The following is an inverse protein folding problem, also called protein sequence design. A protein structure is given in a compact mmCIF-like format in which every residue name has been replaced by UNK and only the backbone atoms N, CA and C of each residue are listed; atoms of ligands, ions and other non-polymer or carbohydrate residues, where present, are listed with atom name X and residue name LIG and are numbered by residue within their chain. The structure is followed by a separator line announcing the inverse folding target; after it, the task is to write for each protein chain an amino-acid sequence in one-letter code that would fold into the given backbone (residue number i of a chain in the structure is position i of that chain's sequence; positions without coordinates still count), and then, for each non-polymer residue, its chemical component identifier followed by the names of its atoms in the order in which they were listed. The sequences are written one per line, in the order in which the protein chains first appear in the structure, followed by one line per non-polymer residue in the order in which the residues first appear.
data_IF_136018785316
#
_entry.id   IF_136018785316
#
_cell.length_a   1.000
_cell.length_b   1.000
_cell.length_c   1.000
_cell.angle_alpha   90.00
_cell.angle_beta   90.00
_cell.angle_gamma   90.00
#
_symmetry.space_group_name_H-M   'P 1'
#
loop_
_entity.id
_entity.type
_entity.pdbx_description
1 polymer ?
#
# COMPACT_ATOMS: atom_id res chain seq x y z
N UNK A 1 13.87 36.13 -4.16
CA UNK A 1 14.24 35.38 -4.84
C UNK A 1 13.95 34.32 -4.00
N UNK A 2 13.75 33.08 -4.63
CA UNK A 2 13.94 31.51 -3.74
C UNK A 2 15.22 31.31 -3.16
N UNK A 3 14.91 30.61 -2.09
CA UNK A 3 16.11 29.96 -1.27
C UNK A 3 15.69 29.09 -0.55
N UNK A 4 16.76 28.61 0.04
CA UNK A 4 16.52 26.93 0.99
C UNK A 4 17.52 26.09 1.28
N UNK A 5 17.09 25.22 2.31
CA UNK A 5 18.06 24.17 2.39
C UNK A 5 17.17 23.07 2.82
N UNK A 6 17.81 21.78 2.23
CA UNK A 6 17.24 20.14 3.34
C UNK A 6 18.07 19.91 4.22
N UNK A 7 17.48 20.27 5.50
CA UNK A 7 18.77 20.00 6.65
C UNK A 7 18.83 18.24 7.07
N UNK A 8 17.61 17.70 6.56
CA UNK A 8 17.40 16.28 6.76
C UNK A 8 17.18 15.33 6.21
N UNK A 9 17.27 14.25 5.53
CA UNK A 9 16.45 13.35 4.97
C UNK A 9 16.30 11.79 6.05
N UNK A 10 15.52 11.38 6.60
CA UNK A 10 15.33 9.76 6.48
C UNK A 10 15.04 8.94 6.44
N UNK A 11 14.63 7.89 6.81
CA UNK A 11 13.95 6.59 6.10
C UNK A 11 12.02 7.23 6.37
N UNK A 12 12.19 8.14 7.22
CA UNK A 12 10.49 8.16 8.11
C UNK A 12 10.43 9.57 7.52
N UNK A 13 11.17 10.72 7.11
CA UNK A 13 10.75 12.06 6.68
C UNK A 13 11.78 12.97 5.89
N UNK A 14 11.47 13.89 5.66
CA UNK A 14 12.33 14.99 4.99
C UNK A 14 12.30 16.67 5.65
N UNK A 15 13.00 17.18 6.36
CA UNK A 15 12.92 18.69 6.81
C UNK A 15 13.86 19.52 6.52
N UNK A 16 14.05 20.53 6.43
CA UNK A 16 14.61 21.95 6.20
C UNK A 16 13.71 23.27 5.92
N UNK A 17 14.03 24.58 5.19
CA UNK A 17 13.54 25.44 5.06
C UNK A 17 13.83 25.85 3.38
N UNK A 18 12.57 27.01 3.48
CA UNK A 18 12.52 27.29 2.65
C UNK A 18 11.60 28.84 2.29
N UNK A 19 12.22 30.29 1.76
CA UNK A 19 11.79 31.66 1.43
C UNK A 19 11.99 31.92 0.32
N UNK A 20 10.95 32.91 0.01
CA UNK A 20 11.21 33.85 -1.08
C UNK A 20 11.91 35.66 -0.17
N UNK A 21 12.76 35.78 -0.29
CA UNK A 21 13.02 37.02 0.03
C UNK A 21 12.82 38.24 -0.14
N UNK A 22 12.16 37.84 -1.26
CA UNK A 22 11.26 39.31 -1.94
C UNK A 22 10.08 39.09 -1.42
N UNK A 23 9.70 38.17 -0.62
CA UNK A 23 8.18 38.13 -0.33
C UNK A 23 8.43 37.00 1.41
N UNK A 24 9.34 37.68 2.39
CA UNK A 24 9.54 37.28 3.42
C UNK A 24 8.70 36.58 4.54
N UNK A 25 7.29 37.14 4.26
CA UNK A 25 6.25 36.37 5.47
C UNK A 25 5.08 35.75 4.39
N UNK A 26 5.08 35.46 2.79
CA UNK A 26 4.45 34.83 2.74
C UNK A 26 4.94 32.87 2.14
N UNK A 27 4.25 32.15 2.87
CA UNK A 27 4.74 30.22 3.32
C UNK A 27 5.02 29.60 1.60
N UNK A 28 6.00 29.53 1.35
CA UNK A 28 6.36 28.65 0.10
C UNK A 28 6.60 27.17 0.40
N UNK A 29 5.41 26.57 -0.97
CA UNK A 29 5.49 24.95 -1.17
C UNK A 29 6.64 24.34 -1.61
N UNK A 30 6.92 23.57 -1.15
CA UNK A 30 7.96 22.19 -1.69
C UNK A 30 7.23 21.37 -1.96
N UNK A 31 8.10 20.28 -3.39
CA UNK A 31 7.37 18.89 -3.71
C UNK A 31 8.66 18.12 -2.92
N UNK A 32 8.44 17.18 -2.58
CA UNK A 32 9.16 15.95 -2.22
C UNK A 32 9.33 14.69 -3.38
N UNK A 33 10.10 14.54 -3.97
CA UNK A 33 10.10 12.99 -5.00
C UNK A 33 11.29 11.99 -4.49
N UNK A 34 10.96 11.19 -4.59
CA UNK A 34 11.21 9.47 -4.69
C UNK A 34 11.85 9.18 -5.62
N UNK A 35 12.71 8.84 -5.77
CA UNK A 35 13.49 8.32 -7.33
C UNK A 35 12.92 8.82 -8.36
N UNK A 36 12.87 10.43 -8.40
CA UNK A 36 12.08 10.82 -9.62
C UNK A 36 10.31 11.32 -9.00
N UNK A 37 9.99 10.37 -8.94
CA UNK A 37 8.78 10.32 -8.83
C UNK A 37 8.20 11.43 -7.83
N UNK A 38 7.12 12.61 -7.76
CA UNK A 38 6.67 13.93 -7.24
C UNK A 38 5.33 12.68 -5.90
N UNK A 39 5.90 13.11 -4.56
CA UNK A 39 5.46 12.04 -3.60
C UNK A 39 4.52 12.43 -2.66
N UNK A 40 4.74 14.05 -2.34
CA UNK A 40 3.56 15.00 -2.00
C UNK A 40 4.40 16.60 -1.82
N UNK A 41 3.75 17.31 -1.48
CA UNK A 41 3.83 18.70 -1.00
C UNK A 41 4.18 18.86 0.71
N UNK A 42 5.14 20.55 0.87
CA UNK A 42 5.12 20.64 2.32
C UNK A 42 5.07 21.83 2.55
N UNK A 43 4.29 22.62 3.33
CA UNK A 43 4.84 24.02 3.11
C UNK A 43 5.37 24.31 4.21
N UNK A 44 6.03 25.11 4.11
CA UNK A 44 7.47 26.18 4.77
C UNK A 44 6.77 27.22 5.15
N UNK A 45 5.88 26.51 6.52
CA UNK A 45 5.59 27.47 7.40
C UNK A 45 5.71 27.44 9.25
N UNK A 46 6.67 26.48 8.90
CA UNK A 46 7.74 26.09 10.48
C UNK A 46 7.85 27.12 11.09
N UNK A 47 8.30 27.28 12.43
CA UNK A 47 8.69 28.62 13.24
C UNK A 47 10.27 28.04 13.36
N UNK A 48 10.89 28.57 13.03
CA UNK A 48 12.62 28.88 13.12
C UNK A 48 13.10 29.30 13.78
N UNK A 49 13.25 29.35 15.05
CA UNK A 49 14.28 30.37 15.85
C UNK A 49 15.17 30.85 15.35
N UNK A 50 16.27 29.66 14.92
CA UNK A 50 17.53 30.17 14.13
C UNK A 50 17.63 31.14 13.07
N UNK A 51 16.41 31.03 12.07
CA UNK A 51 16.35 32.15 10.97
C UNK A 51 15.73 33.30 11.46
N UNK A 52 15.13 33.57 12.96
CA UNK A 52 14.21 35.11 12.68
C UNK A 52 15.01 35.97 13.09
N UNK A 53 14.60 36.53 12.86
CA UNK A 53 15.58 38.32 12.40
C UNK A 53 16.73 37.83 11.39
N UNK A 54 16.74 37.25 10.94
CA UNK A 54 17.93 37.36 9.49
C UNK A 54 17.17 37.62 8.77
N UNK A 55 18.36 38.69 7.97
CA UNK A 55 17.88 39.29 6.54
C UNK A 55 17.63 38.35 5.38
N UNK A 56 16.38 38.23 4.67
CA UNK A 56 16.00 37.47 3.53
C UNK A 56 14.67 36.78 4.86
N UNK A 57 14.81 36.56 6.19
CA UNK A 57 13.40 35.66 6.89
C UNK A 57 12.35 36.06 7.32
N UNK A 58 12.15 37.40 7.12
CA UNK A 58 11.17 38.31 7.90
C UNK A 58 11.28 38.06 9.54
N UNK A 59 10.22 38.82 9.85
CA UNK A 59 10.02 39.22 11.50
C UNK A 59 9.69 37.68 12.24
N UNK A 60 8.76 36.92 11.38
CA UNK A 60 8.42 35.49 12.52
C UNK A 60 8.86 34.14 12.58
N UNK A 61 9.90 34.01 11.45
CA UNK A 61 10.82 33.07 11.32
C UNK A 61 9.75 31.85 10.81
N UNK A 62 8.99 31.50 10.21
CA UNK A 62 8.49 30.88 9.96
C UNK A 62 8.68 30.36 8.23
N UNK A 63 10.09 29.76 8.31
CA UNK A 63 10.39 29.15 6.99
C UNK A 63 10.85 28.03 6.91
N UNK A 64 10.26 27.02 8.06
CA UNK A 64 10.96 25.40 8.04
C UNK A 64 9.56 24.95 7.71
N UNK A 65 9.90 23.53 7.12
CA UNK A 65 8.94 22.37 6.64
C UNK A 65 9.24 20.70 7.30
N UNK A 66 8.75 20.58 7.25
CA UNK A 66 8.67 18.92 7.48
C UNK A 66 7.53 18.42 6.47
N UNK A 67 8.59 17.04 5.74
CA UNK A 67 7.04 15.90 5.22
C UNK A 67 7.69 14.52 5.61
N UNK A 68 6.61 14.32 6.21
CA UNK A 68 6.66 12.50 6.72
C UNK A 68 6.06 11.71 5.77
N UNK A 69 6.71 10.11 5.67
CA UNK A 69 6.26 9.24 4.65
C UNK A 69 4.97 8.63 5.30
N UNK A 70 4.07 8.75 4.47
CA UNK A 70 3.17 7.45 4.84
C UNK A 70 3.60 6.28 5.15
N UNK A 71 4.59 5.42 4.43
CA UNK A 71 5.43 4.39 5.32
C UNK A 71 6.88 4.66 4.78
N UNK A 72 7.03 4.77 5.80
CA UNK A 72 8.66 4.38 6.05
C UNK A 72 9.66 4.00 4.92
N UNK A 73 10.85 4.64 4.30
CA UNK A 73 11.33 3.87 2.73
C UNK A 73 11.95 2.70 3.29
N UNK A 74 11.30 1.44 2.79
CA UNK A 74 12.40 0.04 2.72
C UNK A 74 13.69 0.25 2.99
N UNK A 75 13.73 -0.87 3.88
CA UNK A 75 15.08 -0.92 4.29
C UNK A 75 16.27 -1.76 3.48
N UNK A 76 15.89 -2.26 2.18
CA UNK A 76 16.60 -2.62 0.88
C UNK A 76 16.56 -1.83 -0.34
N UNK A 77 15.70 -1.04 0.15
CA UNK A 77 15.37 0.33 -1.22
C UNK A 77 17.16 0.73 -0.88
N UNK A 78 17.37 1.53 -1.98
CA UNK A 78 18.29 3.06 -2.33
C UNK A 78 17.22 3.32 -2.57
N UNK A 79 17.36 4.64 -2.08
CA UNK A 79 16.42 6.07 -2.08
C UNK A 79 17.03 7.23 -2.23
N UNK A 80 16.57 7.75 -4.07
CA UNK A 80 17.02 9.30 -3.91
C UNK A 80 16.06 10.01 -3.50
N UNK A 81 16.30 11.23 -2.74
CA UNK A 81 15.55 11.83 -2.53
C UNK A 81 15.63 13.63 -3.26
N UNK A 82 14.63 14.12 -3.82
CA UNK A 82 14.85 15.37 -4.33
C UNK A 82 13.59 15.91 -3.34
N UNK A 83 14.11 17.61 -3.07
CA UNK A 83 13.32 18.63 -2.35
C UNK A 83 13.19 19.40 -3.65
N UNK A 84 12.20 20.14 -4.19
CA UNK A 84 11.36 20.96 -5.30
C UNK A 84 11.06 22.03 -4.99
N UNK A 85 11.49 23.79 -4.91
CA UNK A 85 10.50 24.44 -4.81
C UNK A 85 9.03 23.98 -6.29
N UNK A 86 7.81 24.11 -5.33
CA UNK A 86 6.67 23.58 -6.05
C UNK A 86 6.62 24.92 -7.33
N UNK A 87 6.80 25.91 -7.15
CA UNK A 87 6.49 26.98 -8.08
C UNK A 87 7.74 26.83 -9.00
N UNK A 88 8.99 26.86 -9.13
CA UNK A 88 10.03 27.03 -10.25
C UNK A 88 10.22 25.38 -10.60
N UNK A 89 9.88 24.33 -9.73
CA UNK A 89 10.85 23.04 -10.03
C UNK A 89 12.33 23.19 -9.68
N UNK A 90 12.68 24.18 -8.92
CA UNK A 90 14.23 24.46 -8.79
C UNK A 90 14.83 23.66 -7.56
N UNK A 91 15.94 22.59 -7.52
CA UNK A 91 16.29 21.99 -6.56
C UNK A 91 16.57 22.51 -5.28
N UNK A 92 16.18 22.28 -3.75
CA UNK A 92 16.83 22.76 -2.77
C UNK A 92 18.14 22.14 -2.62
N UNK A 93 19.31 22.56 -2.21
CA UNK A 93 20.73 22.55 -1.61
C UNK A 93 20.07 21.70 -0.38
N UNK A 94 21.21 20.33 -0.07
CA UNK A 94 22.22 20.13 -0.98
C UNK A 94 22.22 18.85 -2.00
N UNK A 95 20.51 19.01 -2.01
CA UNK A 95 19.93 17.31 -3.12
C UNK A 95 20.45 17.63 -4.20
N UNK A 96 20.46 16.27 -5.06
CA UNK A 96 19.45 15.10 -4.90
C UNK A 96 20.51 14.61 -3.53
N UNK A 97 19.83 13.69 -2.48
CA UNK A 97 20.21 13.36 -1.54
C UNK A 97 19.73 12.01 -1.43
N UNK A 98 20.79 10.71 -1.04
CA UNK A 98 20.50 9.28 -1.07
C UNK A 98 20.75 8.45 -0.61
N UNK A 99 19.76 7.94 0.32
CA UNK A 99 19.75 7.00 1.50
C UNK A 99 20.26 5.47 0.93
N UNK A 100 20.93 4.98 1.42
CA UNK A 100 21.48 3.56 1.42
C UNK A 100 21.23 2.51 1.91
N UNK A 101 20.87 1.33 0.45
CA UNK A 101 20.25 0.18 1.40
C UNK A 101 20.87 -0.34 2.56
N UNK A 102 19.95 -1.15 3.68
CA UNK A 102 20.57 -1.73 4.63
C UNK A 102 21.13 -2.99 4.31
N UNK A 103 21.98 -3.14 4.57
CA UNK A 103 22.19 -4.51 3.64
C UNK A 103 21.90 -5.45 5.05
N UNK A 104 21.46 -6.42 4.48
CA UNK A 104 20.73 -7.94 4.91
C UNK A 104 22.29 -8.39 5.88
N UNK A 105 22.50 -8.71 7.13
CA UNK A 105 23.67 -9.89 7.52
C UNK A 105 23.15 -10.71 7.35
N UNK A 106 24.65 -10.95 6.51
CA UNK A 106 24.63 -12.28 5.70
C UNK A 106 24.55 -13.88 7.04
N UNK A 107 23.18 -14.05 6.45
CA UNK A 107 23.00 -15.17 7.19
C UNK A 107 24.19 -16.37 7.60
N UNK A 108 24.49 -16.40 8.78
CA UNK A 108 25.08 -17.60 8.99
C UNK A 108 24.50 -19.19 8.44
N UNK A 109 24.70 -19.99 7.83
CA UNK A 109 24.14 -20.60 6.75
C UNK A 109 24.24 -21.69 7.80
N UNK A 110 22.93 -21.92 8.91
CA UNK A 110 23.60 -23.05 9.77
C UNK A 110 22.68 -24.19 8.50
N UNK A 111 23.26 -25.61 8.41
CA UNK A 111 22.72 -26.54 7.95
C UNK A 111 21.30 -27.05 8.40
N UNK A 112 20.42 -26.94 8.04
CA UNK A 112 18.98 -27.49 8.71
C UNK A 112 17.85 -26.91 8.35
N UNK A 113 16.88 -27.46 7.77
CA UNK A 113 15.97 -27.17 6.97
C UNK A 113 15.72 -26.06 6.13
N UNK A 114 16.28 -25.84 5.12
CA UNK A 114 15.88 -25.05 4.00
C UNK A 114 14.97 -25.89 3.08
N UNK A 115 13.22 -25.28 3.33
CA UNK A 115 12.48 -25.72 2.81
C UNK A 115 11.62 -23.94 2.50
N UNK A 116 12.28 -23.52 1.47
CA UNK A 116 11.80 -21.99 0.99
C UNK A 116 10.31 -21.97 1.46
N UNK A 117 10.48 -21.22 2.46
CA UNK A 117 8.52 -20.18 3.03
C UNK A 117 8.01 -20.01 1.65
N UNK A 118 6.63 -20.25 1.58
CA UNK A 118 6.09 -19.88 0.33
C UNK A 118 5.81 -18.42 0.54
N UNK A 119 6.11 -18.05 -0.41
CA UNK A 119 6.18 -16.39 -0.71
C UNK A 119 4.71 -15.45 -1.06
N UNK A 120 4.44 -14.82 -0.34
CA UNK A 120 2.73 -14.11 -0.53
C UNK A 120 2.60 -13.80 -1.41
N UNK A 121 1.25 -14.11 -2.63
CA UNK A 121 0.31 -13.66 -3.15
C UNK A 121 -0.37 -12.56 -2.86
N UNK A 122 -0.75 -11.45 -2.97
CA UNK A 122 -1.37 -10.52 -2.74
C UNK A 122 -2.20 -10.04 -3.73
N UNK A 123 -3.78 -10.64 -3.23
CA UNK A 123 -4.90 -9.78 -3.99
C UNK A 123 -5.72 -9.06 -3.98
N UNK A 124 -5.16 -7.63 -4.50
CA UNK A 124 -5.61 -6.72 -4.54
C UNK A 124 -7.15 -6.13 -5.20
N UNK A 125 -8.37 -5.75 -4.44
CA UNK A 125 -9.17 -5.78 -4.93
C UNK A 125 -10.37 -4.00 -4.59
N UNK A 126 -11.08 -3.92 -5.11
CA UNK A 126 -11.72 -2.59 -4.60
C UNK A 126 -13.15 -3.05 -3.85
N UNK A 127 -13.59 -4.56 -3.31
CA UNK A 127 -14.15 -4.70 -2.95
C UNK A 127 -15.09 -5.20 -4.01
N UNK A 128 -16.06 -6.44 -4.20
CA UNK A 128 -17.07 -6.60 -4.72
C UNK A 128 -16.58 -6.94 -6.42
N UNK A 129 -15.41 -7.08 -6.54
CA UNK A 129 -14.92 -7.25 -8.05
C UNK A 129 -14.76 -8.63 -8.37
N UNK A 130 -14.95 -9.89 -7.62
CA UNK A 130 -15.09 -11.12 -7.86
C UNK A 130 -13.91 -11.91 -7.14
N UNK A 131 -13.52 -11.14 -6.43
CA UNK A 131 -12.13 -11.72 -5.15
C UNK A 131 -12.61 -12.94 -4.64
N UNK A 132 -13.44 -13.53 -4.08
CA UNK A 132 -13.69 -14.61 -3.91
C UNK A 132 -13.70 -16.11 -4.87
N UNK A 133 -14.36 -15.93 -5.53
CA UNK A 133 -14.32 -16.53 -7.05
C UNK A 133 -12.63 -16.86 -7.27
N UNK A 134 -11.73 -15.94 -7.70
CA UNK A 134 -10.42 -15.77 -7.63
C UNK A 134 -9.63 -16.54 -6.79
N UNK A 135 -10.06 -16.07 -5.28
CA UNK A 135 -9.28 -16.89 -3.90
C UNK A 135 -9.58 -18.16 -3.90
N UNK A 136 -10.55 -19.11 -4.46
CA UNK A 136 -10.79 -20.20 -4.71
C UNK A 136 -10.22 -20.80 -5.22
N UNK A 137 -10.12 -19.94 -6.66
CA UNK A 137 -9.63 -21.44 -8.01
C UNK A 137 -8.07 -20.97 -7.53
N UNK A 138 -7.36 -19.85 -7.47
CA UNK A 138 -6.22 -20.23 -6.98
C UNK A 138 -6.10 -21.07 -6.24
N UNK A 139 -6.53 -21.10 -4.60
CA UNK A 139 -6.18 -22.10 -3.56
C UNK A 139 -6.55 -23.41 -4.25
N UNK A 140 -7.49 -23.84 -5.50
CA UNK A 140 -7.10 -25.02 -5.72
C UNK A 140 -6.05 -25.47 -5.93
N UNK A 141 -4.84 -24.88 -7.03
CA UNK A 141 -3.85 -24.98 -7.28
C UNK A 141 -2.76 -25.49 -6.35
N UNK A 142 -2.16 -26.54 -6.66
CA UNK A 142 -1.59 -27.40 -5.45
C UNK A 142 0.36 -26.72 -4.89
N UNK A 143 0.30 -25.42 -5.83
CA UNK A 143 1.37 -24.70 -5.55
C UNK A 143 1.00 -23.43 -4.40
N UNK A 144 0.35 -23.23 -4.21
CA UNK A 144 -0.69 -22.05 -3.64
C UNK A 144 -1.22 -22.49 -2.18
N UNK A 145 -1.11 -21.76 -1.53
CA UNK A 145 -1.76 -21.91 -0.27
C UNK A 145 -2.75 -21.01 0.04
N UNK A 146 -4.07 -21.22 0.26
CA UNK A 146 -5.29 -20.49 1.15
C UNK A 146 -5.74 -20.87 2.26
N UNK A 147 -5.87 -19.79 3.10
CA UNK A 147 -6.55 -19.71 4.36
C UNK A 147 -8.18 -20.67 4.11
N UNK A 148 -7.97 -22.01 4.33
CA UNK A 148 -9.29 -22.59 3.49
C UNK A 148 -10.32 -22.59 4.34
N UNK A 149 -10.67 -21.20 5.20
CA UNK A 149 -11.94 -20.95 5.33
C UNK A 149 -12.25 -19.92 4.93
N UNK A 150 -14.06 -19.80 4.29
CA UNK A 150 -14.69 -19.13 3.84
C UNK A 150 -14.74 -18.08 4.61
N UNK A 151 -14.81 -16.66 4.43
CA UNK A 151 -14.71 -15.96 3.33
C UNK A 151 -13.25 -15.96 2.59
N UNK A 152 -12.36 -16.99 3.13
CA UNK A 152 -10.81 -16.63 2.68
C UNK A 152 -9.82 -15.44 3.18
N UNK A 153 -10.97 -14.60 4.51
CA UNK A 153 -10.06 -13.46 4.58
C UNK A 153 -9.20 -13.42 6.00
N UNK A 154 -8.62 -14.29 6.35
CA UNK A 154 -7.87 -15.02 7.44
C UNK A 154 -6.55 -14.46 6.88
N UNK A 155 -5.96 -12.94 7.06
CA UNK A 155 -5.68 -12.31 6.83
C UNK A 155 -3.74 -12.56 7.68
N UNK A 156 -3.49 -13.23 7.53
CA UNK A 156 -2.25 -13.16 8.61
C UNK A 156 -1.27 -12.14 8.74
N UNK A 157 -0.12 -12.17 6.91
CA UNK A 157 0.39 -11.18 6.80
C UNK A 157 -0.26 -9.95 6.85
N UNK A 158 -1.14 -9.83 6.61
CA UNK A 158 -2.12 -8.50 6.59
C UNK A 158 -2.18 -7.97 8.25
N UNK A 159 -2.10 -9.12 9.05
CA UNK A 159 -2.66 -8.67 10.50
C UNK A 159 -1.14 -8.62 10.72
N UNK A 160 -0.11 -9.08 10.89
CA UNK A 160 1.16 -8.45 11.36
C UNK A 160 1.50 -7.40 10.31
N UNK A 161 1.64 -7.08 8.98
CA UNK A 161 2.06 -6.46 8.56
C UNK A 161 1.50 -4.71 8.90
N UNK A 162 -0.23 -4.76 9.39
CA UNK A 162 -0.82 -3.59 10.19
C UNK A 162 0.05 -3.61 11.62
N UNK A 163 0.18 -4.59 12.36
CA UNK A 163 1.56 -4.31 13.30
C UNK A 163 2.81 -4.30 13.31
N UNK A 164 3.40 -4.15 12.25
CA UNK A 164 4.66 -4.38 11.60
C UNK A 164 4.78 -2.45 11.68
N UNK A 165 3.80 -2.20 10.84
CA UNK A 165 3.66 -0.42 10.65
C UNK A 165 3.39 0.20 11.65
N UNK A 166 2.77 -0.26 12.93
CA UNK A 166 2.37 0.40 13.77
C UNK A 166 3.53 0.35 14.82
N UNK A 167 4.63 -0.45 15.02
CA UNK A 167 5.79 -0.43 15.56
C UNK A 167 6.93 0.49 14.93
N UNK A 168 7.14 0.19 13.92
CA UNK A 168 8.04 1.08 12.92
C UNK A 168 7.94 2.45 12.76
N UNK A 169 6.39 2.86 12.71
CA UNK A 169 6.26 3.97 12.17
C UNK A 169 6.26 5.41 12.93
N UNK A 170 7.30 6.57 12.55
CA UNK A 170 7.43 7.87 13.73
C UNK A 170 6.13 7.93 14.31
N UNK A 171 6.12 9.02 15.23
CA UNK A 171 4.99 8.89 16.23
C UNK A 171 4.28 9.92 15.09
N UNK A 172 2.67 10.06 15.47
CA UNK A 172 1.69 10.83 14.66
C UNK A 172 1.23 11.19 16.25
N UNK A 173 1.07 12.45 16.90
CA UNK A 173 0.20 12.83 17.98
C UNK A 173 -1.20 13.00 17.24
N UNK A 174 -1.01 13.23 16.43
CA UNK A 174 -3.06 13.95 15.94
C UNK A 174 -3.60 12.68 15.49
N UNK A 175 -2.93 11.61 14.85
CA UNK A 175 -3.60 10.56 14.03
C UNK A 175 -3.02 9.43 14.76
N UNK A 176 -2.72 9.31 15.61
CA UNK A 176 -2.03 8.11 16.36
C UNK A 176 -1.43 8.63 18.61
N UNK A 177 -0.92 7.33 18.56
CA UNK A 177 -0.85 7.71 19.86
C UNK A 177 0.17 8.65 20.71
N UNK A 178 -0.36 9.41 21.64
CA UNK A 178 0.09 10.32 22.52
C UNK A 178 1.01 9.80 23.63
N UNK A 179 2.12 10.11 24.26
CA UNK A 179 2.56 9.61 25.24
C UNK A 179 1.59 9.01 26.50
N UNK A 180 0.76 10.03 26.69
CA UNK A 180 -0.27 9.29 27.75
C UNK A 180 -1.40 8.88 27.27
N UNK A 181 -1.61 8.23 25.94
CA UNK A 181 -2.31 7.14 25.54
C UNK A 181 -1.59 5.54 26.57
N UNK A 182 -0.28 5.85 25.92
CA UNK A 182 0.17 4.10 26.30
C UNK A 182 -0.04 3.73 28.23
N UNK A 183 0.20 4.57 28.72
CA UNK A 183 -0.46 4.52 30.26
C UNK A 183 -1.51 4.26 30.43
N UNK A 184 -2.69 4.75 29.84
CA UNK A 184 -4.43 4.64 29.77
C UNK A 184 -5.04 3.65 29.21
N UNK A 185 -3.69 3.11 28.20
CA UNK A 185 -4.48 1.86 27.59
C UNK A 185 -4.18 0.77 27.44
N UNK A 186 -4.75 -0.33 27.50
CA UNK A 186 -4.29 -2.00 28.12
C UNK A 186 -4.25 -2.78 26.83
N UNK A 187 -5.26 -1.81 26.03
CA UNK A 187 -5.70 -2.64 24.87
C UNK A 187 -5.65 -2.42 23.30
N UNK A 188 -5.29 -1.66 23.21
CA UNK A 188 -4.43 -0.79 22.16
C UNK A 188 -2.93 -0.40 21.52
N UNK A 189 -2.72 -0.39 20.04
CA UNK A 189 -1.04 -0.06 19.94
C UNK A 189 -1.36 0.94 19.04
N UNK A 190 -0.68 2.17 18.98
CA UNK A 190 -0.78 3.25 17.96
C UNK A 190 1.05 3.12 17.60
N UNK A 191 1.21 4.24 17.09
CA UNK A 191 2.19 4.49 16.94
C UNK A 191 3.70 4.52 17.56
N UNK A 192 4.81 4.58 17.48
CA UNK A 192 5.30 4.49 18.92
C UNK A 192 5.64 6.05 19.37
N UNK A 193 5.32 6.43 20.24
CA UNK A 193 4.86 7.99 20.22
C UNK A 193 6.20 8.18 20.81
N UNK A 194 7.03 7.67 21.13
CA UNK A 194 8.94 8.32 21.52
C UNK A 194 9.52 8.62 20.31
N UNK A 195 9.18 7.64 19.32
CA UNK A 195 9.63 7.78 17.62
C UNK A 195 9.43 9.32 16.88
N UNK A 196 9.85 10.29 17.74
CA UNK A 196 9.70 11.60 17.32
C UNK A 196 10.73 12.70 17.10
N UNK A 197 10.52 13.50 16.07
CA UNK A 197 12.11 14.16 15.84
C UNK A 197 12.49 15.04 16.73
N UNK A 198 10.82 15.89 17.62
CA UNK A 198 11.54 16.79 18.55
C UNK A 198 11.83 16.12 19.86
N UNK A 199 11.87 14.92 20.31
CA UNK A 199 12.83 13.98 21.09
C UNK A 199 14.09 13.76 20.98
N UNK A 200 14.73 14.40 19.78
CA UNK A 200 16.16 13.76 19.27
C UNK A 200 17.35 14.72 20.29
N UNK A 201 16.55 15.71 21.23
CA UNK A 201 17.38 16.79 22.46
C UNK A 201 17.61 15.78 23.46
N UNK A 202 16.55 14.63 23.81
CA UNK A 202 17.39 13.34 24.89
C UNK A 202 17.78 12.81 24.58
N UNK A 203 18.52 12.75 23.26
CA UNK A 203 19.69 11.54 22.97
C UNK A 203 20.93 12.42 22.91
N UNK A 204 21.93 11.80 23.64
CA UNK A 204 23.44 12.10 23.23
C UNK A 204 23.36 12.25 22.00
N UNK A 205 23.42 11.17 21.26
CA UNK A 205 23.98 11.11 19.57
C UNK A 205 22.64 11.37 19.38
N UNK A 206 21.67 12.01 18.32
CA UNK A 206 20.49 11.83 17.10
C UNK A 206 20.24 10.97 16.58
N UNK A 207 21.66 10.53 15.72
CA UNK A 207 21.98 9.49 14.81
C UNK A 207 21.74 8.25 16.10
N UNK A 208 21.66 7.58 17.17
CA UNK A 208 21.28 6.88 17.63
C UNK A 208 19.94 6.17 17.40
N UNK A 209 18.53 7.48 18.04
CA UNK A 209 17.50 7.29 17.44
C UNK A 209 16.99 7.11 16.17
N UNK A 210 17.74 7.27 15.10
CA UNK A 210 16.97 6.77 14.04
C UNK A 210 17.89 5.75 13.35
N UNK A 211 19.11 5.22 14.07
CA UNK A 211 19.86 4.10 14.20
C UNK A 211 18.94 3.02 14.03
N UNK A 212 18.29 3.23 15.45
CA UNK A 212 17.70 2.12 16.15
C UNK A 212 16.35 2.07 16.12
N UNK A 213 15.32 3.22 15.40
CA UNK A 213 13.90 3.24 14.97
C UNK A 213 13.81 2.65 13.66
N UNK A 214 14.88 3.44 12.71
CA UNK A 214 14.72 2.92 11.14
C UNK A 214 15.23 1.85 10.69
N UNK A 215 16.76 1.46 11.59
CA UNK A 215 17.26 0.11 10.95
C UNK A 215 17.08 -0.73 12.28
N UNK A 216 17.49 -0.76 13.21
CA UNK A 216 17.73 -2.46 14.12
C UNK A 216 16.12 -2.44 14.07
N UNK A 217 15.34 -2.20 14.88
CA UNK A 217 14.34 -2.31 15.48
C UNK A 217 13.25 -2.79 14.15
N UNK A 218 12.77 -2.18 13.26
CA UNK A 218 12.25 -2.70 11.94
C UNK A 218 13.14 -3.66 11.48
N UNK A 219 13.81 -4.37 11.23
CA UNK A 219 15.18 -5.66 11.10
C UNK A 219 14.25 -6.47 11.58
N UNK A 220 14.83 -6.54 13.14
CA UNK A 220 14.26 -7.50 14.59
C UNK A 220 13.10 -7.77 14.05
N UNK A 221 12.05 -6.88 13.91
CA UNK A 221 10.22 -7.03 13.39
C UNK A 221 10.16 -7.98 12.75
N UNK A 222 10.90 -7.26 11.53
CA UNK A 222 10.49 -7.70 10.19
C UNK A 222 10.76 -9.43 10.03
N UNK A 223 11.72 -9.78 11.11
CA UNK A 223 12.74 -11.04 11.06
C UNK A 223 11.75 -12.19 11.39
N UNK A 224 11.18 -11.64 13.16
CA UNK A 224 10.22 -12.02 13.75
C UNK A 224 8.67 -12.14 13.23
N UNK A 225 8.20 -11.57 12.45
CA UNK A 225 6.89 -10.87 11.82
C UNK A 225 7.00 -12.00 10.75
N UNK A 226 7.99 -12.27 10.35
CA UNK A 226 7.76 -13.35 8.75
C UNK A 226 8.29 -14.49 8.91
N UNK A 227 8.67 -14.96 9.90
CA UNK A 227 8.89 -16.15 10.84
C UNK A 227 7.33 -16.95 11.35
N UNK A 228 6.43 -15.94 12.02
CA UNK A 228 5.06 -16.16 12.48
C UNK A 228 4.55 -16.39 11.42
N UNK A 229 4.43 -15.82 10.31
CA UNK A 229 3.36 -15.49 8.97
C UNK A 229 4.10 -17.02 8.40
N UNK A 230 5.33 -17.44 8.20
CA UNK A 230 5.88 -18.86 7.34
C UNK A 230 5.37 -19.74 8.19
N UNK A 231 5.24 -19.96 9.61
CA UNK A 231 4.60 -20.94 10.38
C UNK A 231 3.83 -21.02 10.54
N UNK A 232 2.71 -20.25 10.53
CA UNK A 232 1.18 -20.51 10.07
C UNK A 232 1.40 -21.17 8.83
N UNK A 233 1.60 -20.57 7.43
CA UNK A 233 1.13 -20.84 6.58
C UNK A 233 2.00 -22.16 5.92
N UNK A 234 3.23 -22.64 6.66
CA UNK A 234 3.39 -24.26 5.88
C UNK A 234 2.56 -25.41 7.06
N UNK A 235 1.42 -24.55 8.56
CA UNK A 235 0.95 -25.64 8.90
C UNK A 235 -0.41 -25.69 8.61
N UNK A 236 -0.70 -24.77 7.88
CA UNK A 236 -1.58 -24.45 6.70
C UNK A 236 -1.45 -25.70 5.64
N UNK A 237 -0.32 -25.38 4.85
CA UNK A 237 0.18 -26.84 4.06
C UNK A 237 0.16 -27.78 4.54
N UNK A 238 0.55 -28.32 5.58
CA UNK A 238 0.03 -29.04 5.75
C UNK A 238 -1.20 -29.73 6.24
N UNK A 239 -1.75 -29.46 6.63
CA UNK A 239 -3.23 -29.88 7.03
C UNK A 239 -3.82 -29.41 5.68
N UNK A 240 -3.46 -28.85 4.70
CA UNK A 240 -3.84 -29.21 3.05
C UNK A 240 -3.71 -30.38 2.63
N UNK A 241 -2.50 -31.19 2.49
CA UNK A 241 -1.45 -31.86 1.90
C UNK A 241 -0.80 -31.62 1.22
N UNK A 242 -0.72 -30.22 0.86
CA UNK A 242 0.38 -29.54 -0.41
C UNK A 242 2.01 -29.53 0.24
N UNK A 243 2.33 -30.68 0.02
CA UNK A 243 4.03 -30.54 -0.02
C UNK A 243 4.77 -29.97 -0.39
N UNK A 244 4.66 -29.24 -1.50
CA UNK A 244 6.02 -27.78 -1.67
C UNK A 244 5.28 -26.63 -2.42
N UNK A 245 4.15 -25.88 -1.50
CA UNK A 245 3.49 -24.66 -2.09
C UNK A 245 4.78 -23.54 -2.49
N UNK A 246 4.33 -23.00 -3.38
CA UNK A 246 5.42 -21.97 -3.53
C UNK A 246 5.00 -21.04 -3.17
N UNK A 247 3.61 -20.73 -2.85
CA UNK A 247 3.17 -19.81 -2.50
C UNK A 247 2.02 -19.39 -1.27
N UNK A 248 1.53 -18.59 -0.91
CA UNK A 248 0.34 -18.41 -0.11
C UNK A 248 -0.77 -17.30 -0.53
N UNK A 249 -2.08 -17.15 -0.68
CA UNK A 249 -2.68 -16.03 -1.05
C UNK A 249 -3.34 -15.35 0.29
N UNK A 250 -3.19 -14.39 -0.27
CA UNK A 250 -4.32 -13.52 0.80
C UNK A 250 -4.79 -12.00 0.46
N UNK A 251 -6.31 -11.53 0.60
CA UNK A 251 -7.28 -10.26 0.18
C UNK A 251 -6.34 -9.81 0.83
N UNK A 252 -6.14 -8.44 -0.38
CA UNK A 252 -6.36 -7.16 0.74
C UNK A 252 -7.12 -5.69 -0.25
N UNK A 253 -7.39 -4.90 0.46
CA UNK A 253 -7.52 -3.18 0.32
C UNK A 253 -6.48 -2.75 -0.13
N UNK A 254 -6.93 -1.86 -1.45
CA UNK A 254 -5.74 -0.64 -2.05
C UNK A 254 -5.30 -0.01 -1.08
N UNK A 255 -5.43 0.52 -0.24
CA UNK A 255 -5.03 1.06 1.18
C UNK A 255 -4.00 0.43 2.17
N UNK A 256 -4.39 -1.10 1.89
CA UNK A 256 -3.92 -2.21 3.20
C UNK A 256 -2.68 -1.54 3.44
N UNK A 257 -1.84 -1.69 4.37
CA UNK A 257 -0.84 -1.79 5.04
C UNK A 257 0.35 -2.83 4.42
N UNK A 258 -0.98 -3.69 3.80
CA UNK A 258 -0.06 -5.32 3.68
C UNK A 258 0.60 -5.09 2.24
N UNK A 259 -0.01 -4.18 1.58
CA UNK A 259 0.58 -3.80 0.07
C UNK A 259 1.56 -3.22 0.22
N UNK A 260 2.49 -2.73 1.27
CA UNK A 260 3.70 -1.82 1.21
C UNK A 260 4.48 -2.66 2.33
N UNK A 261 4.02 -3.33 3.18
CA UNK A 261 4.68 -3.52 4.45
C UNK A 261 5.41 -5.09 3.61
N UNK A 262 4.95 -6.03 2.84
CA UNK A 262 4.93 -7.59 2.67
C UNK A 262 6.02 -7.79 1.66
N UNK A 263 6.52 -6.76 1.06
CA UNK A 263 7.73 -6.77 0.32
C UNK A 263 9.34 -6.55 1.23
N UNK A 264 8.34 -6.17 1.98
CA UNK A 264 9.82 -5.52 3.27
C UNK A 264 10.10 -7.72 3.88
N UNK A 265 8.35 -7.75 4.68
CA UNK A 265 8.88 -9.03 5.27
C UNK A 265 9.11 -10.26 4.27
N UNK A 266 8.54 -10.24 2.74
CA UNK A 266 9.18 -11.19 2.14
C UNK A 266 9.13 -10.96 0.51
N UNK A 267 10.61 -10.67 0.42
CA UNK A 267 11.11 -10.11 -1.11
C UNK A 267 10.62 -10.09 -2.05
N UNK A 268 10.18 -11.89 -2.47
CA UNK A 268 9.77 -12.27 -3.35
C UNK A 268 7.81 -11.98 -3.47
N UNK A 269 7.45 -11.29 -2.66
CA UNK A 269 5.82 -10.80 -2.76
C UNK A 269 5.29 -10.62 -3.97
N UNK A 270 4.60 -11.27 -4.39
CA UNK A 270 3.66 -10.69 -5.64
C UNK A 270 2.31 -9.73 -5.76
N UNK A 271 2.07 -9.49 -6.24
CA UNK A 271 0.52 -8.49 -6.84
C UNK A 271 -0.44 -9.27 -7.84
N UNK A 272 -1.44 -9.59 -7.48
CA UNK A 272 -2.38 -9.37 -8.19
C UNK A 272 -3.48 -8.67 -8.25
N UNK A 273 -3.59 -7.49 -9.31
CA UNK A 273 -4.83 -6.68 -8.82
C UNK A 273 -5.62 -6.81 -9.68
N UNK A 274 -7.29 -7.47 -8.95
CA UNK A 274 -8.48 -7.50 -10.04
C UNK A 274 -9.06 -6.56 -9.96
N UNK A 275 -9.38 -6.30 -11.31
CA UNK A 275 -10.11 -4.88 -11.74
C UNK A 275 -11.15 -5.89 -12.03
N UNK A 276 -12.75 -4.83 -12.18
CA UNK A 276 -13.48 -4.89 -12.66
C UNK A 276 -14.64 -3.48 -13.10
N UNK A 277 -15.85 -3.29 -14.22
CA UNK A 277 -16.16 -2.39 -14.21
C UNK A 277 -16.86 -1.75 -13.04
N UNK A 278 -16.93 -0.27 -12.98
CA UNK A 278 -16.42 0.40 -11.86
C UNK A 278 -18.07 0.53 -11.49
N UNK A 279 -19.00 0.87 -12.78
CA UNK A 279 -19.94 0.52 -12.25
C UNK A 279 -20.94 -0.84 -12.15
N UNK A 280 -20.42 -1.58 -12.34
CA UNK A 280 -21.27 -3.04 -11.86
C UNK A 280 -20.24 -3.39 -10.47
N UNK A 281 -19.21 -2.28 -10.11
CA UNK A 281 -19.30 -2.73 -8.42
C UNK A 281 -19.91 -1.85 -7.87
N UNK A 282 -20.41 -0.86 -8.33
CA UNK A 282 -21.31 0.35 -7.52
C UNK A 282 -22.67 -0.80 -7.38
N UNK A 283 -23.15 -1.13 -8.36
CA UNK A 283 -24.41 -2.26 -8.62
C UNK A 283 -24.09 -3.29 -7.64
N UNK A 284 -23.20 -3.99 -7.66
CA UNK A 284 -23.21 -5.06 -6.82
C UNK A 284 -22.58 -4.23 -5.52
N UNK A 285 -22.37 -3.25 -4.57
CA UNK A 285 -22.60 -2.68 -3.56
C UNK A 285 -23.73 -2.27 -3.06
N UNK A 286 -24.53 -1.36 -3.99
CA UNK A 286 -25.84 -1.06 -3.36
C UNK A 286 -26.66 -2.82 -3.03
N UNK A 287 -26.57 -3.61 -3.82
CA UNK A 287 -27.51 -4.43 -4.02
C UNK A 287 -26.82 -6.10 -3.07
N UNK A 288 -25.40 -5.31 -2.59
CA UNK A 288 -24.77 -6.44 -1.26
C UNK A 288 -25.27 -5.86 0.06
N UNK A 289 -24.43 -4.74 0.52
CA UNK A 289 -24.25 -3.90 1.07
C UNK A 289 -25.45 -3.55 1.56
N UNK A 290 -26.49 -2.82 0.98
CA UNK A 290 -27.59 -1.72 0.69
C UNK A 290 -27.16 -0.19 1.02
N UNK A 291 -26.18 -0.02 0.08
CA UNK A 291 -25.27 1.10 0.26
C UNK A 291 -26.25 2.05 -0.65
N UNK A 292 -26.19 3.13 -0.15
CA UNK A 292 -27.04 4.20 -1.52
C UNK A 292 -25.93 4.29 -2.18
N UNK A 293 -26.52 4.74 -3.51
CA UNK A 293 -25.56 5.20 -4.86
C UNK A 293 -24.36 6.11 -4.85
N UNK A 294 -24.67 7.23 -4.17
CA UNK A 294 -23.97 8.26 -3.74
C UNK A 294 -22.70 7.62 -3.04
N UNK A 295 -22.73 6.96 -1.72
CA UNK A 295 -21.54 6.66 -0.76
C UNK A 295 -21.08 5.57 -1.82
N UNK A 296 -21.41 4.78 -2.31
CA UNK A 296 -20.54 3.77 -3.67
C UNK A 296 -20.27 4.12 -4.50
N UNK A 297 -20.67 5.43 -5.28
CA UNK A 297 -19.98 6.39 -6.33
C UNK A 297 -18.32 7.07 -5.09
N UNK A 298 -18.64 7.12 -4.52
CA UNK A 298 -17.31 7.79 -3.76
C UNK A 298 -16.24 7.17 -3.62
N UNK A 299 -16.46 6.23 -2.54
CA UNK A 299 -16.00 4.92 -2.15
C UNK A 299 -14.85 4.55 -3.61
N UNK A 300 -16.09 4.09 -4.45
CA UNK A 300 -15.37 3.85 -5.90
C UNK A 300 -14.11 4.68 -6.28
N UNK A 301 -14.68 5.94 -6.43
CA UNK A 301 -13.75 7.18 -6.77
C UNK A 301 -12.41 6.93 -6.42
N UNK A 302 -12.36 6.94 -4.78
CA UNK A 302 -10.94 6.94 -4.33
C UNK A 302 -10.51 5.55 -3.95
N UNK A 303 -11.23 4.48 -4.59
CA UNK A 303 -10.11 3.52 -4.91
C UNK A 303 -9.93 3.18 -6.36
N UNK A 304 -10.77 3.56 -7.46
CA UNK A 304 -10.49 4.13 -8.17
C UNK A 304 -8.94 4.78 -8.87
N UNK A 305 -8.98 5.76 -8.12
CA UNK A 305 -7.31 6.78 -7.90
C UNK A 305 -6.59 5.78 -7.62
N UNK A 306 -6.19 5.49 -6.24
CA UNK A 306 -5.59 4.70 -5.97
C UNK A 306 -5.33 3.46 -6.41
N UNK A 307 -6.01 2.53 -7.48
CA UNK A 307 -5.51 1.47 -8.68
C UNK A 307 -4.73 2.17 -9.49
N UNK A 308 -5.27 3.37 -10.10
CA UNK A 308 -4.81 4.26 -11.68
C UNK A 308 -3.08 4.07 -10.67
N UNK A 309 -3.33 4.84 -9.37
CA UNK A 309 -1.34 5.38 -9.15
C UNK A 309 -0.66 4.00 -9.41
N UNK A 310 -1.11 3.26 -8.37
CA UNK A 310 -0.46 1.12 -8.21
C UNK A 310 -0.72 1.11 -9.83
N UNK A 311 -1.17 1.06 -10.57
CA UNK A 311 -1.12 0.85 -12.45
C UNK A 311 0.05 1.60 -13.01
N UNK A 312 0.03 3.20 -12.30
CA UNK A 312 1.48 3.97 -12.71
C UNK A 312 2.60 3.51 -11.85
N UNK A 313 2.62 2.94 -10.78
CA UNK A 313 4.25 2.95 -10.07
C UNK A 313 4.76 1.78 -11.16
N UNK A 314 4.00 0.84 -11.94
CA UNK A 314 4.98 0.30 -13.11
C UNK A 314 5.53 -1.22 -12.71
N UNK A 315 5.42 -1.30 -11.52
CA UNK A 315 6.16 -2.42 -10.48
C UNK A 315 6.19 -3.93 -11.31
N UNK A 316 6.90 -4.74 -11.90
CA UNK A 316 7.48 -5.97 -12.21
C UNK A 316 6.69 -7.30 -11.23
N UNK A 317 6.45 -7.01 -10.07
CA UNK A 317 6.18 -8.14 -9.27
C UNK A 317 4.15 -7.69 -9.13
N UNK A 318 4.06 -6.79 -9.76
CA UNK A 318 2.09 -6.80 -10.25
C UNK A 318 1.40 -6.90 -11.71
N UNK A 319 0.49 -7.90 -11.42
CA UNK A 319 -0.24 -8.31 -12.31
C UNK A 319 -1.15 -7.96 -12.01
N UNK A 320 -2.03 -6.91 -13.48
CA UNK A 320 -3.82 -6.20 -13.55
C UNK A 320 -4.07 -7.40 -14.09
N UNK A 321 -5.76 -8.22 -13.57
CA UNK A 321 -6.27 -8.74 -14.25
C UNK A 321 -8.00 -8.79 -14.19
N UNK A 322 -8.61 -8.29 -15.08
CA UNK A 322 -10.24 -7.82 -15.20
C UNK A 322 -10.79 -9.04 -15.18
N UNK A 323 -11.87 -8.74 -14.44
CA UNK A 323 -12.77 -9.57 -13.48
C UNK A 323 -13.55 -10.33 -14.70
N UNK A 324 -14.18 -9.08 -16.24
CA UNK A 324 -14.64 -9.33 -17.57
C UNK A 324 -14.00 -10.67 -18.20
N UNK A 325 -12.96 -10.28 -17.97
CA UNK A 325 -11.49 -11.22 -19.08
C UNK A 325 -12.10 -12.56 -18.40
N UNK A 326 -11.60 -12.49 -17.08
CA UNK A 326 -11.87 -13.99 -16.53
C UNK A 326 -12.76 -14.81 -16.94
N UNK A 327 -14.13 -14.04 -17.23
CA UNK A 327 -15.32 -14.98 -17.40
C UNK A 327 -15.22 -15.13 -18.89
N UNK A 328 -14.81 -14.03 -19.83
CA UNK A 328 -15.21 -14.15 -21.18
C UNK A 328 -14.32 -14.98 -21.85
N UNK A 329 -12.54 -15.18 -21.07
CA UNK A 329 -11.16 -15.82 -21.75
C UNK A 329 -10.39 -16.46 -20.64
N UNK A 330 -11.64 -17.44 -19.77
CA UNK A 330 -10.72 -17.88 -18.50
C UNK A 330 -9.64 -19.17 -18.69
N UNK A 331 -9.69 -19.57 -20.05
CA UNK A 331 -8.09 -19.86 -20.08
C UNK A 331 -6.96 -19.31 -20.14
N UNK A 332 -7.12 -17.91 -21.19
CA UNK A 332 -6.21 -17.58 -21.11
C UNK A 332 -5.52 -16.11 -20.05
N UNK A 333 -6.50 -15.96 -19.34
CA UNK A 333 -6.34 -15.26 -18.18
C UNK A 333 -5.67 -16.63 -17.07
N UNK A 334 -6.02 -17.52 -16.64
CA UNK A 334 -5.68 -18.63 -16.18
C UNK A 334 -4.13 -18.79 -16.78
N UNK A 335 -3.42 -19.19 -17.43
CA UNK A 335 -2.31 -19.26 -18.24
C UNK A 335 -1.48 -18.23 -17.72
N UNK A 336 -2.18 -17.01 -18.12
CA UNK A 336 -1.32 -15.36 -17.89
C UNK A 336 -1.28 -15.60 -16.44
N UNK A 337 -1.70 -15.69 -15.31
CA UNK A 337 -1.64 -15.81 -14.09
C UNK A 337 -1.00 -17.07 -13.48
N UNK A 338 -0.84 -18.01 -13.97
CA UNK A 338 0.44 -18.77 -13.65
C UNK A 338 1.92 -18.43 -14.24
N UNK A 339 1.99 -17.75 -15.83
CA UNK A 339 3.09 -18.02 -16.35
C UNK A 339 3.39 -16.00 -15.67
N UNK A 340 3.01 -15.46 -15.02
CA UNK A 340 3.32 -14.46 -13.62
C UNK A 340 4.01 -15.12 -12.79
N UNK A 341 3.28 -15.98 -11.91
CA UNK A 341 3.69 -16.27 -10.69
C UNK A 341 4.35 -17.49 -10.89
N UNK A 342 5.13 -18.15 -12.39
CA UNK A 342 5.85 -19.13 -12.65
C UNK A 342 5.53 -20.37 -12.42
N UNK A 343 4.16 -20.64 -12.00
CA UNK A 343 3.80 -22.55 -11.89
C UNK A 343 3.44 -23.03 -13.34
N UNK A 344 3.52 -24.94 -12.40
CA UNK A 344 3.45 -25.60 -13.07
C UNK A 344 2.12 -25.83 -13.92
N UNK A 345 1.13 -25.57 -13.25
CA UNK A 345 0.19 -25.64 -14.05
C UNK A 345 -0.74 -24.50 -14.05
N UNK A 346 -1.80 -24.34 -14.75
CA UNK A 346 -2.38 -22.83 -14.98
C UNK A 346 -3.76 -22.63 -14.31
N UNK A 347 -3.80 -21.63 -13.57
CA UNK A 347 -5.02 -21.49 -12.43
C UNK A 347 -6.39 -21.83 -13.49
N UNK A 348 -7.55 -22.86 -12.78
CA UNK A 348 -8.59 -22.98 -13.72
C UNK A 348 -9.32 -22.58 -13.41
N UNK A 349 -9.76 -21.27 -13.84
CA UNK A 349 -11.06 -20.62 -13.85
C UNK A 349 -11.98 -21.04 -14.23
N UNK A 350 -12.21 -22.01 -14.86
CA UNK A 350 -13.56 -22.58 -15.60
C UNK A 350 -14.21 -23.63 -14.57
N UNK A 351 -13.54 -24.10 -13.39
CA UNK A 351 -14.38 -25.49 -12.60
C UNK A 351 -15.38 -24.50 -11.65
N UNK A 352 -16.34 -25.64 -11.79
CA UNK A 352 -17.38 -24.91 -11.16
C UNK A 352 -16.76 -24.51 -9.22
N UNK A 353 -17.38 -23.22 -8.70
CA UNK A 353 -17.09 -23.15 -7.17
C UNK A 353 -17.99 -23.78 -6.23
N UNK A 354 -17.80 -23.82 -5.23
CA UNK A 354 -17.90 -24.69 -3.97
C UNK A 354 -19.84 -23.33 -4.18
N UNK A 355 -20.97 -24.38 -4.39
CA UNK A 355 -22.40 -23.70 -4.44
C UNK A 355 -22.47 -23.22 -3.18
N UNK A 356 -22.46 -23.30 -1.82
CA UNK A 356 -22.30 -22.68 -0.40
C UNK A 356 -22.02 -21.50 -0.88
N UNK A 357 -20.71 -21.13 -1.36
CA UNK A 357 -19.90 -19.63 -1.59
C UNK A 357 -20.72 -18.90 -2.69
N UNK A 358 -21.26 -19.37 -3.62
CA UNK A 358 -21.72 -18.49 -4.40
C UNK A 358 -23.73 -18.23 -3.95
N UNK A 359 -24.01 -18.93 -3.07
CA UNK A 359 -25.18 -18.74 -2.40
C UNK A 359 -25.05 -17.35 -1.59
N UNK A 360 -23.81 -17.00 -0.82
CA UNK A 360 -23.94 -15.98 0.06
C UNK A 360 -23.54 -14.59 -0.71
N UNK A 361 -22.51 -14.78 -1.75
CA UNK A 361 -21.44 -13.92 -2.00
C UNK A 361 -22.30 -13.45 -3.61
N UNK A 362 -23.24 -14.61 -3.96
CA UNK A 362 -23.46 -13.70 -5.45
C UNK A 362 -24.57 -12.68 -5.71
N UNK A 363 -24.74 -11.88 -6.00
CA UNK A 363 -25.71 -10.77 -6.50
C UNK A 363 -26.38 -10.95 -7.58
N UNK A 364 -26.12 -12.00 -8.27
CA UNK A 364 -26.92 -12.27 -9.78
C UNK A 364 -26.51 -13.54 -9.60
N UNK A 365 -27.63 -14.50 -10.44
CA UNK A 365 -28.01 -15.11 -10.87
C UNK A 365 -26.75 -16.80 -12.10
N UNK A 366 -25.78 -15.93 -11.78
CA UNK A 366 -24.41 -16.19 -13.20
C UNK A 366 -23.87 -15.12 -12.95
N UNK A 367 -21.92 -15.71 -13.15
CA UNK A 367 -20.90 -14.44 -13.72
C UNK A 367 -20.97 -14.11 -14.85
N UNK A 368 -21.77 -14.54 -15.57
CA UNK A 368 -21.95 -13.51 -16.83
C UNK A 368 -23.42 -12.95 -16.61
N UNK A 369 -24.73 -12.70 -15.76
CA UNK A 369 -25.01 -12.10 -15.44
C UNK A 369 -24.76 -10.81 -14.22
N UNK A 370 -23.43 -11.08 -14.01
CA UNK A 370 -22.62 -10.14 -13.53
C UNK A 370 -22.08 -8.60 -14.10
N UNK A 371 -21.79 -8.99 -15.75
CA UNK A 371 -21.03 -8.18 -15.88
C UNK A 371 -22.40 -6.80 -16.91
N UNK A 372 -21.78 -5.87 -16.80
CA UNK A 372 -22.60 -4.95 -17.64
C UNK A 372 -24.45 -4.98 -16.88
N UNK A 373 -24.29 -5.42 -15.89
CA UNK A 373 -25.62 -5.21 -14.69
C UNK A 373 -26.13 -3.79 -14.56
N UNK A 374 -24.98 -3.24 -14.77
CA UNK A 374 -25.31 -1.20 -14.93
C UNK A 374 -25.65 -0.97 -15.72
N UNK A 375 -26.02 -1.24 -16.66
CA UNK A 375 -26.81 -0.82 -17.94
C UNK A 375 -28.46 -1.28 -17.83
N UNK A 376 -28.72 -2.00 -17.20
CA UNK A 376 -30.24 -2.36 -16.65
C UNK A 376 -30.53 -1.56 -15.08
N UNK A 377 -29.93 -1.52 -14.40
CA UNK A 377 -29.94 -1.24 -12.70
C UNK A 377 -29.44 0.08 -12.35
N UNK A 378 -28.49 0.88 -13.22
CA UNK A 378 -29.03 2.32 -12.85
C UNK A 378 -29.51 3.59 -13.87
N UNK A 379 -30.02 4.21 -13.33
CA UNK A 379 -30.90 5.04 -13.96
C UNK A 379 -29.94 6.19 -14.95
N UNK A 380 -30.33 6.87 -15.99
CA UNK A 380 -29.60 7.57 -16.70
C UNK A 380 -28.37 8.60 -15.80
N UNK A 381 -29.13 9.20 -15.33
CA UNK A 381 -28.58 10.36 -14.56
C UNK A 381 -27.31 9.60 -13.17
N UNK A 382 -27.56 8.61 -12.90
CA UNK A 382 -26.67 8.17 -12.31
C UNK A 382 -25.26 7.42 -13.46
N UNK A 383 -26.03 6.83 -14.63
CA UNK A 383 -24.78 6.41 -15.47
C UNK A 383 -24.25 8.52 -15.44
N UNK A 384 -24.73 8.73 -16.22
CA UNK A 384 -24.08 9.95 -16.02
C UNK A 384 -23.23 10.88 -15.42
N UNK A 385 -23.61 10.46 -14.13
CA UNK A 385 -22.80 11.07 -12.64
C UNK A 385 -21.71 9.99 -12.56
N UNK A 386 -21.94 9.05 -13.11
CA UNK A 386 -20.60 7.59 -12.97
C UNK A 386 -20.10 7.60 -14.02
N UNK A 387 -19.98 8.25 -15.15
CA UNK A 387 -19.29 8.88 -16.22
C UNK A 387 -18.26 10.14 -15.65
N UNK A 388 -18.96 10.90 -15.49
CA UNK A 388 -18.17 12.48 -14.99
C UNK A 388 -17.13 12.11 -13.83
N UNK A 389 -17.38 11.15 -12.72
CA UNK A 389 -16.59 10.93 -12.16
C UNK A 389 -15.62 9.49 -12.14
N UNK A 390 -15.61 8.97 -12.69
CA UNK A 390 -15.09 7.71 -13.31
C UNK A 390 -14.67 7.38 -14.47
N UNK A 391 -15.28 8.44 -15.07
CA UNK A 391 -14.66 8.24 -16.77
C UNK A 391 -13.32 8.35 -17.21
N UNK A 392 -12.67 8.76 -15.99
CA UNK A 392 -10.73 8.50 -16.52
C UNK A 392 -10.34 7.45 -15.74
N UNK A 393 -10.92 6.64 -14.61
CA UNK A 393 -10.47 5.34 -14.40
C UNK A 393 -11.06 4.18 -15.90
N UNK A 394 -12.34 4.34 -16.64
CA UNK A 394 -12.84 3.45 -17.39
C UNK A 394 -12.39 3.81 -18.43
N UNK A 395 -11.33 5.04 -18.90
CA UNK A 395 -10.73 5.42 -20.34
C UNK A 395 -9.69 4.48 -20.13
N UNK A 396 -8.38 4.97 -18.86
CA UNK A 396 -7.51 4.51 -18.18
C UNK A 396 -7.31 2.87 -18.14
N UNK A 397 -8.18 1.90 -17.98
CA UNK A 397 -8.16 0.80 -18.06
C UNK A 397 -9.15 0.13 -19.28
N UNK A 398 -9.75 0.82 -20.06
CA UNK A 398 -9.69 0.31 -21.41
C UNK A 398 -11.29 -0.46 -21.42
N UNK A 399 -12.37 0.20 -20.44
CA UNK A 399 -13.75 -0.32 -19.99
C UNK A 399 -14.10 0.88 -20.71
N UNK A 400 -15.31 0.29 -22.47
CA UNK A 400 -15.97 1.18 -23.12
C UNK A 400 -16.74 1.67 -21.93
N UNK A 401 -16.59 3.73 -22.58
CA UNK A 401 -17.75 4.62 -22.09
C UNK A 401 -18.90 4.87 -23.00
N UNK A 402 -19.70 3.64 -22.91
CA UNK A 402 -21.21 3.75 -23.32
C UNK A 402 -21.98 4.12 -22.42
#
# INVERSE_FOLDING_TARGET
MLNGCVDRVTRSLVSGWATDTDFPDQPIEVVIKLNGYDLGTAIANRERDDLKGREGFGGAGQHGFIYRFDYPIPLNLIAEITVEFLASRAVLPPGPLKIAAVAEPKSRRGAGTNLPSPAPVLMTTMGRSGGTMVMEKMGANPDIILADVYPYETRILGYYAAAYRALISPADHDNSWHPDDLVSSSLRLGFNPYFHAEQEWRYDTPEFMYEFFEVAAPRHLARAFRKLVSDYYERRAAIAGKKKPHYFIEKCGVDDPVRYVSRTLFPDTRELVLLRHPRDVICSQMSFWGNDFHASLMGMATAAEAMMLIKQSNRQDTLFVRYEDIIDTPGTCGDAVAGFLGLASPINFTSEGREAIRAVHATTKSATASKERWRQELSEAQKSECKRVLGKYEEFFGYSSS
#
